data_IF_146878263633
#
_entry.id   IF_146878263633
#
_cell.length_a   1.000
_cell.length_b   1.000
_cell.length_c   1.000
_cell.angle_alpha   90.00
_cell.angle_beta   90.00
_cell.angle_gamma   90.00
#
_symmetry.space_group_name_H-M   'P 1'
#
loop_
_entity.id
_entity.type
_entity.pdbx_description
1 polymer ?
#
# COMPACT_ATOMS: atom_id res chain seq x y z
N UNK A 1 -10.31 -13.27 10.38
CA UNK A 1 -9.83 -13.21 9.19
C UNK A 1 -10.31 -13.61 8.27
N UNK A 2 -10.81 -13.60 7.44
CA UNK A 2 -11.92 -14.50 6.18
C UNK A 2 -10.07 -14.65 5.43
N UNK A 3 -10.72 -15.89 4.41
CA UNK A 3 -9.70 -16.56 3.69
C UNK A 3 -8.79 -15.58 2.76
N UNK A 4 -9.24 -14.65 2.28
CA UNK A 4 -8.32 -13.51 1.50
C UNK A 4 -8.20 -12.41 2.48
N UNK A 5 -8.00 -12.45 3.56
CA UNK A 5 -7.23 -11.76 4.28
C UNK A 5 -5.80 -12.45 4.51
N UNK A 6 -5.98 -13.39 4.70
CA UNK A 6 -5.36 -14.21 5.08
C UNK A 6 -3.80 -14.46 3.85
N UNK A 7 -4.84 -14.45 2.77
CA UNK A 7 -3.63 -15.02 1.35
C UNK A 7 -3.20 -13.51 1.02
N UNK A 8 -4.01 -11.93 1.45
CA UNK A 8 -3.53 -10.87 1.15
C UNK A 8 -2.57 -10.92 1.88
N UNK A 9 -1.93 -11.20 3.27
CA UNK A 9 -1.25 -10.90 4.43
C UNK A 9 0.19 -11.82 3.92
N UNK A 10 -0.08 -12.95 3.15
CA UNK A 10 0.91 -13.75 2.84
C UNK A 10 1.54 -13.04 1.63
N UNK A 11 0.81 -12.77 0.34
CA UNK A 11 0.92 -12.47 -0.52
C UNK A 11 1.96 -10.61 -0.05
N UNK A 12 1.42 -10.20 0.58
CA UNK A 12 2.55 -8.47 1.76
C UNK A 12 3.38 -9.48 2.01
N UNK A 13 4.12 -10.53 2.80
CA UNK A 13 4.82 -11.30 2.81
C UNK A 13 6.12 -11.72 1.78
N UNK A 14 5.37 -11.88 1.04
CA UNK A 14 6.06 -12.26 -0.24
C UNK A 14 6.81 -11.45 -1.37
N UNK A 15 5.73 -10.22 -1.33
CA UNK A 15 5.79 -9.59 -2.14
C UNK A 15 6.76 -8.18 -1.21
N UNK A 16 7.44 -7.87 -0.02
CA UNK A 16 7.82 -7.24 0.93
C UNK A 16 9.10 -7.14 0.54
N UNK A 17 10.10 -6.05 0.28
CA UNK A 17 11.00 -5.71 -0.31
C UNK A 17 12.08 -4.84 1.20
N UNK A 18 13.52 -5.91 1.00
CA UNK A 18 14.51 -5.20 2.13
C UNK A 18 14.38 -3.96 2.33
N UNK A 19 13.88 -3.26 1.51
CA UNK A 19 14.08 -1.97 1.97
C UNK A 19 12.93 -1.22 2.62
N UNK A 20 12.15 -2.50 3.18
CA UNK A 20 10.96 -1.99 3.83
C UNK A 20 9.65 -1.26 3.21
N UNK A 21 9.48 -1.59 1.76
CA UNK A 21 8.13 -1.46 0.78
C UNK A 21 7.89 -2.75 0.03
N UNK A 22 7.31 -2.26 -1.26
CA UNK A 22 6.47 -3.65 -1.32
C UNK A 22 7.13 -3.83 -3.14
N UNK A 23 6.70 -4.79 -3.48
CA UNK A 23 7.72 -4.92 -5.16
C UNK A 23 6.12 -4.94 -6.05
N UNK A 24 6.03 -3.90 -6.45
CA UNK A 24 4.82 -3.63 -7.73
C UNK A 24 4.76 -4.55 -8.75
N UNK A 25 5.47 -4.96 -9.52
CA UNK A 25 5.53 -6.42 -10.13
C UNK A 25 5.02 -7.60 -9.11
N UNK A 26 5.34 -7.79 -8.44
CA UNK A 26 4.66 -9.02 -7.47
C UNK A 26 2.99 -8.64 -6.72
N UNK A 27 2.92 -7.46 -6.27
CA UNK A 27 1.35 -7.12 -6.27
C UNK A 27 0.38 -6.98 -7.80
N UNK A 28 1.60 -6.62 -8.72
CA UNK A 28 0.51 -6.41 -10.26
C UNK A 28 0.25 -7.78 -10.74
N UNK A 29 1.45 -8.52 -9.86
CA UNK A 29 0.58 -10.30 -10.34
C UNK A 29 -0.30 -10.76 -10.05
N UNK A 30 -1.46 -9.97 -8.89
CA UNK A 30 -1.97 -10.42 -7.97
C UNK A 30 -3.26 -9.66 -8.38
N UNK A 31 -4.42 -10.70 -7.99
CA UNK A 31 -5.69 -10.07 -8.37
C UNK A 31 -6.30 -8.73 -7.59
N UNK A 32 -7.03 -7.53 -8.38
CA UNK A 32 -7.22 -6.55 -7.73
C UNK A 32 -7.97 -6.56 -6.42
N UNK A 33 -8.71 -7.51 -6.01
CA UNK A 33 -9.18 -8.03 -5.02
C UNK A 33 -8.09 -8.22 -3.32
N UNK A 34 -6.97 -8.67 -3.98
CA UNK A 34 -5.76 -9.09 -2.96
C UNK A 34 -5.01 -7.68 -3.10
N UNK A 35 -5.04 -7.53 -3.98
CA UNK A 35 -4.17 -6.07 -4.01
C UNK A 35 -4.82 -4.82 -3.04
N UNK A 36 -6.03 -4.64 -2.73
CA UNK A 36 -6.58 -3.84 -2.40
C UNK A 36 -6.72 -4.54 -0.48
N UNK A 37 -6.94 -5.30 -0.41
CA UNK A 37 -6.53 -5.97 1.12
C UNK A 37 -5.00 -5.70 1.62
N UNK A 38 -4.22 -6.29 0.47
CA UNK A 38 -2.76 -5.40 0.74
C UNK A 38 -2.38 -4.41 0.97
N UNK A 39 -2.46 -3.53 0.37
CA UNK A 39 -2.71 -2.15 0.47
C UNK A 39 -3.76 -0.99 1.85
N UNK A 40 -4.79 -1.94 1.79
CA UNK A 40 -5.29 -1.43 3.26
C UNK A 40 -4.64 -2.15 4.30
N UNK A 41 -3.92 -3.39 4.49
CA UNK A 41 -3.59 -3.77 5.35
C UNK A 41 -1.86 -3.14 5.68
N UNK A 42 -1.18 -2.57 5.16
CA UNK A 42 0.00 -1.53 4.89
C UNK A 42 -0.49 -0.46 5.01
N UNK A 43 -1.83 0.24 4.71
CA UNK A 43 -1.89 1.30 5.49
C UNK A 43 -2.06 1.39 6.83
N UNK A 44 -2.54 0.54 7.50
CA UNK A 44 -3.28 0.05 8.89
C UNK A 44 -1.81 -0.22 9.57
N UNK A 45 -0.67 -0.83 9.40
CA UNK A 45 0.64 -1.08 9.62
C UNK A 45 1.28 0.12 9.40
N UNK A 46 0.91 0.69 8.81
CA UNK A 46 1.54 2.33 8.23
C UNK A 46 0.98 4.10 9.51
N UNK A 47 -0.17 2.83 10.07
CA UNK A 47 -0.76 4.02 11.22
C UNK A 47 -1.73 4.67 10.34
N UNK A 48 -2.28 4.32 9.34
CA UNK A 48 -3.83 5.03 8.95
C UNK A 48 -4.70 4.62 9.61
N UNK A 49 -5.87 5.48 10.67
CA UNK A 49 -6.87 5.04 11.00
C UNK A 49 -8.03 4.07 9.87
N UNK A 50 -8.65 2.88 10.09
CA UNK A 50 -9.56 2.14 9.50
C UNK A 50 -10.68 3.32 8.94
N UNK A 51 -10.98 3.91 9.66
CA UNK A 51 -12.08 5.12 9.41
C UNK A 51 -11.78 6.09 8.47
N UNK A 52 -10.83 6.44 8.26
CA UNK A 52 -10.93 7.17 6.77
C UNK A 52 -10.27 7.11 5.94
N UNK A 53 -9.53 5.44 5.88
CA UNK A 53 -9.23 5.31 4.60
C UNK A 53 -9.94 4.50 3.88
N UNK A 54 -10.48 5.21 3.17
CA UNK A 54 -12.10 4.80 1.78
C UNK A 54 -11.29 4.62 0.89
N UNK A 55 -11.76 3.63 0.03
CA UNK A 55 -11.93 2.97 -1.07
C UNK A 55 -11.43 3.91 -2.46
N UNK A 56 -11.32 4.95 -1.83
CA UNK A 56 -11.27 5.77 -3.08
C UNK A 56 -9.26 6.25 -2.32
N UNK A 57 -8.69 5.96 -1.38
CA UNK A 57 -7.56 6.58 -1.26
C UNK A 57 -6.92 4.61 -1.59
N UNK A 58 -7.48 3.49 -1.42
CA UNK A 58 -6.87 2.44 -1.95
C UNK A 58 -6.99 2.29 -3.46
N UNK A 59 -7.83 3.22 -4.28
CA UNK A 59 -7.62 3.58 -5.33
C UNK A 59 -6.80 4.20 -6.17
N UNK A 60 -6.46 5.38 -5.21
CA UNK A 60 -5.28 6.02 -5.69
C UNK A 60 -3.93 5.44 -5.86
N UNK A 61 -3.51 4.64 -4.28
CA UNK A 61 -3.18 3.74 -4.23
C UNK A 61 -2.17 3.03 -5.50
N UNK A 62 -3.43 2.49 -5.76
CA UNK A 62 -3.77 1.28 -6.55
C UNK A 62 -3.37 1.92 -8.61
N UNK A 63 -3.63 2.73 -8.07
CA UNK A 63 -3.35 3.87 -9.64
C UNK A 63 -1.37 4.04 -9.86
N UNK A 64 -0.90 4.28 -8.11
CA UNK A 64 0.60 4.05 -8.50
C UNK A 64 1.18 3.01 -8.84
N UNK A 65 0.56 1.64 -8.70
CA UNK A 65 0.99 0.83 -9.11
C UNK A 65 0.53 0.54 -11.23
N UNK A 66 -0.65 0.72 -10.90
CA UNK A 66 -1.23 0.34 -12.60
C UNK A 66 -0.47 1.14 -13.50
N UNK A 67 -0.51 2.97 -13.10
CA UNK A 67 -0.52 3.89 -14.02
C UNK A 67 0.80 4.89 -13.63
N UNK A 68 1.83 4.51 -13.51
CA UNK A 68 2.75 5.37 -13.16
C UNK A 68 3.34 6.24 -14.30
N UNK A 69 3.04 7.77 -13.95
CA UNK A 69 3.70 8.59 -14.86
C UNK A 69 4.40 9.70 -14.20
N UNK A 70 5.41 9.30 -13.21
CA UNK A 70 5.83 10.29 -12.10
C UNK A 70 5.16 10.96 -11.36
N UNK A 71 4.26 10.52 -11.23
CA UNK A 71 3.61 10.80 -9.89
C UNK A 71 4.21 11.29 -8.64
N UNK A 72 3.85 12.36 -7.97
CA UNK A 72 4.28 12.87 -6.31
C UNK A 72 4.22 11.77 -5.26
N UNK A 73 4.82 11.96 -4.33
CA UNK A 73 3.69 10.89 -3.08
C UNK A 73 2.42 11.53 -2.55
N UNK A 74 1.40 10.22 -2.59
CA UNK A 74 0.11 10.10 -2.18
C UNK A 74 0.23 10.57 -0.33
N UNK A 75 -0.49 11.81 -0.01
CA UNK A 75 -0.56 11.83 1.41
C UNK A 75 -1.94 11.19 1.82
N UNK A 76 -1.44 10.53 2.72
CA UNK A 76 -3.03 9.27 2.76
C UNK A 76 -3.58 9.79 4.84
N UNK A 77 -4.88 9.49 5.07
CA UNK A 77 -5.20 10.05 6.39
C UNK A 77 -4.40 9.30 7.35
N UNK A 78 -4.33 9.85 7.96
CA UNK A 78 -3.50 9.59 9.74
C UNK A 78 -1.99 10.09 9.42
N UNK A 79 -1.34 10.92 8.65
CA UNK A 79 -0.31 11.32 8.60
C UNK A 79 0.62 10.45 7.92
N UNK A 80 -0.10 9.41 6.72
CA UNK A 80 0.73 8.38 6.16
C UNK A 80 0.89 9.06 4.96
N UNK A 81 2.21 8.44 4.31
CA UNK A 81 2.94 9.02 3.04
C UNK A 81 2.68 7.79 2.12
N UNK A 82 2.30 7.75 0.76
CA UNK A 82 2.56 6.73 0.24
C UNK A 82 3.31 7.17 -0.89
N UNK A 83 4.77 6.26 -1.63
CA UNK A 83 5.35 6.68 -2.41
C UNK A 83 5.75 5.52 -3.37
N UNK A 84 5.82 5.43 -4.79
CA UNK A 84 6.31 4.65 -5.33
C UNK A 84 8.29 5.10 -5.89
N UNK A 85 9.00 4.14 -5.39
CA UNK A 85 10.30 4.41 -5.98
C UNK A 85 10.98 3.24 -7.00
N UNK A 86 10.92 3.33 -8.31
CA UNK A 86 11.39 2.74 -9.17
C UNK A 86 9.92 1.12 -9.01
N UNK A 87 10.76 0.39 -8.42
CA UNK A 87 10.08 -0.52 -8.60
C UNK A 87 9.32 -1.16 -7.23
N UNK A 88 9.40 -0.16 -6.34
CA UNK A 88 8.96 -0.61 -4.65
C UNK A 88 7.74 0.08 -4.62
N UNK A 89 6.54 0.09 -3.83
CA UNK A 89 5.72 0.61 -2.99
C UNK A 89 6.42 0.92 -1.57
N UNK A 90 6.33 2.23 -1.13
CA UNK A 90 6.72 2.47 0.15
C UNK A 90 5.51 3.22 0.61
N UNK A 91 4.70 2.97 2.15
CA UNK A 91 3.92 3.93 2.72
C UNK A 91 4.76 3.65 4.15
N UNK A 92 4.95 5.02 4.92
CA UNK A 92 5.38 5.36 5.46
C UNK A 92 4.52 6.25 6.26
N UNK A 93 4.42 5.95 7.86
CA UNK A 93 3.90 7.14 8.90
C UNK A 93 5.08 8.37 8.21
N UNK A 94 4.38 9.38 7.99
CA UNK A 94 4.82 10.87 7.99
C UNK A 94 4.43 11.20 9.48
N UNK A 95 5.83 10.96 9.82
CA UNK A 95 5.62 10.94 11.73
C UNK A 95 5.90 12.22 11.60
N UNK A 96 5.03 12.96 12.60
CA UNK A 96 5.55 14.22 12.96
C UNK A 96 6.70 14.20 13.38
N UNK A 97 7.40 15.20 12.56
CA UNK A 97 8.93 15.85 13.42
C UNK A 97 8.58 16.44 14.42
N UNK A 98 8.67 16.03 15.63
CA UNK A 98 9.03 16.33 16.99
C UNK A 98 10.39 17.13 17.27
#
# INVERSE_FOLDING_TARGET
ADLLDELARGLAATAATPDGGWDVRALLAAPAALRSRVLRGAALSAGCPPTDLTAGHLGAIASLLEDWHGQAALDLPGSVRAWRSATTLHLEAAGVTG
#
